data_IF_687134181250
#
_entry.id   IF_687134181250
#
_cell.length_a   1.000
_cell.length_b   1.000
_cell.length_c   1.000
_cell.angle_alpha   90.00
_cell.angle_beta   90.00
_cell.angle_gamma   90.00
#
_symmetry.space_group_name_H-M   'P 1'
#
loop_
_entity.id
_entity.type
_entity.pdbx_description
1 polymer ?
#
# COMPACT_ATOMS: atom_id res chain seq x y z
N UNK A 1 53.27 27.92 -20.56
CA UNK A 1 54.12 27.47 -19.70
C UNK A 1 53.06 26.44 -19.08
N UNK A 2 53.00 25.41 -18.85
CA UNK A 2 53.76 24.15 -18.41
C UNK A 2 52.86 23.40 -17.78
N UNK A 3 52.68 22.30 -18.10
CA UNK A 3 53.15 20.99 -17.89
C UNK A 3 52.39 20.41 -16.15
N UNK A 4 51.84 19.24 -16.30
CA UNK A 4 51.98 17.77 -16.46
C UNK A 4 51.08 17.11 -15.72
N UNK A 5 50.47 16.02 -15.81
CA UNK A 5 50.15 14.29 -16.49
C UNK A 5 49.28 13.68 -16.32
N UNK A 6 48.74 12.97 -16.75
CA UNK A 6 48.20 11.76 -16.93
C UNK A 6 48.86 10.48 -15.61
N UNK A 7 47.82 9.75 -15.61
CA UNK A 7 47.64 8.69 -15.49
C UNK A 7 46.51 7.57 -15.16
N UNK A 8 47.09 6.88 -16.18
CA UNK A 8 45.88 5.49 -16.86
C UNK A 8 46.18 4.67 -15.79
N UNK A 9 45.21 3.68 -15.23
CA UNK A 9 45.16 2.59 -14.56
C UNK A 9 43.97 1.88 -14.81
N UNK A 10 44.04 0.85 -15.71
CA UNK A 10 43.19 -0.45 -15.94
C UNK A 10 43.11 -0.85 -14.65
N UNK A 11 41.68 -1.56 -14.47
CA UNK A 11 41.82 -2.98 -13.47
C UNK A 11 40.47 -3.57 -14.18
N UNK A 12 40.50 -4.63 -14.48
CA UNK A 12 40.24 -6.11 -14.96
C UNK A 12 38.51 -6.34 -14.36
N UNK A 13 38.18 -6.84 -15.06
CA UNK A 13 36.57 -7.51 -14.73
C UNK A 13 36.57 -9.08 -13.60
N UNK A 14 35.93 -9.08 -12.44
CA UNK A 14 36.25 -10.32 -11.66
C UNK A 14 34.86 -10.61 -12.21
N UNK A 15 34.70 -12.17 -12.95
CA UNK A 15 33.88 -13.30 -13.43
C UNK A 15 33.40 -13.77 -12.10
N UNK A 16 31.86 -13.27 -11.66
CA UNK A 16 30.73 -14.38 -10.82
C UNK A 16 30.40 -15.44 -11.46
N UNK A 17 31.32 -16.78 -10.72
CA UNK A 17 30.46 -17.84 -10.90
C UNK A 17 28.79 -18.09 -10.32
N UNK A 18 27.94 -18.65 -11.05
CA UNK A 18 26.79 -19.23 -11.01
C UNK A 18 26.88 -20.62 -10.17
N UNK A 19 27.14 -21.00 -9.03
CA UNK A 19 26.95 -22.01 -8.38
C UNK A 19 25.24 -22.35 -8.55
N UNK A 20 24.83 -23.45 -9.04
CA UNK A 20 23.83 -24.18 -9.24
C UNK A 20 23.96 -25.67 -7.80
N UNK A 21 22.99 -25.05 -6.58
CA UNK A 21 23.50 -26.31 -5.90
C UNK A 21 21.35 -27.17 -6.46
N UNK A 22 21.58 -28.45 -7.10
CA UNK A 22 20.70 -29.39 -7.33
C UNK A 22 20.36 -30.09 -5.99
N UNK A 23 19.77 -29.47 -5.16
CA UNK A 23 18.53 -30.57 -3.76
C UNK A 23 18.10 -31.98 -4.63
N UNK A 24 18.97 -32.81 -4.15
CA UNK A 24 18.43 -34.38 -4.55
C UNK A 24 17.25 -34.30 -3.28
N UNK A 25 15.83 -34.97 -3.89
CA UNK A 25 14.83 -35.25 -3.10
C UNK A 25 15.54 -37.01 -2.32
N UNK A 26 16.04 -37.45 -1.55
CA UNK A 26 16.39 -38.67 -0.83
C UNK A 26 14.88 -39.56 -0.23
N UNK A 27 14.66 -40.50 -1.20
CA UNK A 27 13.30 -41.35 -0.55
C UNK A 27 14.08 -42.31 0.21
N UNK A 28 13.43 -42.02 1.69
CA UNK A 28 14.31 -43.14 2.67
C UNK A 28 12.78 -44.03 3.09
N UNK A 29 12.88 -45.62 2.15
CA UNK A 29 11.76 -46.45 2.47
C UNK A 29 12.10 -47.08 3.59
N UNK A 30 11.44 -47.11 4.65
CA UNK A 30 11.56 -48.05 5.81
C UNK A 30 11.33 -49.29 5.40
N UNK A 31 11.87 -50.34 6.09
CA UNK A 31 11.72 -51.70 5.91
C UNK A 31 10.53 -52.80 7.22
N UNK A 32 9.74 -53.10 6.64
CA UNK A 32 8.89 -53.47 7.17
C UNK A 32 9.63 -54.76 8.30
N UNK A 33 8.93 -54.72 9.44
CA UNK A 33 9.44 -55.75 10.30
C UNK A 33 8.30 -56.87 10.84
N UNK A 34 9.43 -58.20 10.62
CA UNK A 34 8.17 -59.43 10.57
C UNK A 34 7.61 -60.25 11.82
N UNK A 35 6.25 -60.17 11.68
CA UNK A 35 5.77 -60.90 12.65
C UNK A 35 6.05 -62.12 13.67
N UNK A 36 6.57 -62.15 15.10
CA UNK A 36 6.90 -62.97 15.61
C UNK A 36 5.42 -63.42 16.60
N UNK A 37 5.19 -64.80 15.74
CA UNK A 37 3.33 -65.51 16.99
C UNK A 37 3.83 -65.91 18.15
N UNK A 38 4.02 -65.96 19.28
CA UNK A 38 4.23 -66.56 20.78
C UNK A 38 3.62 -66.46 21.52
N UNK A 39 2.54 -67.96 21.41
CA UNK A 39 1.81 -67.82 22.71
C UNK A 39 2.19 -68.11 23.97
N UNK A 40 1.57 -67.62 25.12
CA UNK A 40 1.68 -68.14 26.27
C UNK A 40 0.45 -68.18 27.04
N UNK A 41 0.49 -69.05 27.72
CA UNK A 41 -1.05 -68.62 28.12
C UNK A 41 -1.10 -68.69 29.97
N UNK A 42 -2.42 -68.08 30.10
CA UNK A 42 -2.59 -68.01 31.64
C UNK A 42 -1.98 -67.73 33.05
N UNK A 43 -2.04 -67.02 33.89
CA UNK A 43 -2.53 -66.87 35.32
C UNK A 43 -2.64 -65.24 35.53
N UNK A 44 -3.76 -65.98 36.24
CA UNK A 44 -4.64 -64.71 37.29
C UNK A 44 -3.96 -64.43 38.45
N UNK A 45 -3.88 -62.68 38.07
CA UNK A 45 -3.59 -62.19 40.21
C UNK A 45 -4.69 -60.96 39.93
N UNK A 46 -5.78 -60.68 40.73
CA UNK A 46 -6.88 -59.78 41.04
C UNK A 46 -6.15 -58.57 41.59
N UNK A 47 -5.61 -57.44 40.96
CA UNK A 47 -5.76 -56.12 41.89
C UNK A 47 -6.67 -55.02 40.80
N UNK A 48 -7.60 -54.94 40.29
CA UNK A 48 -8.25 -53.85 39.28
C UNK A 48 -8.41 -52.86 40.62
N UNK A 49 -7.70 -52.02 40.71
CA UNK A 49 -8.19 -50.61 40.74
C UNK A 49 -9.02 -49.92 39.67
N UNK A 50 -10.05 -49.82 39.48
CA UNK A 50 -11.22 -49.20 39.06
C UNK A 50 -10.96 -47.99 38.69
N UNK A 51 -9.71 -47.44 37.84
CA UNK A 51 -10.01 -45.78 37.43
C UNK A 51 -11.05 -45.53 36.86
N UNK A 52 -12.19 -45.54 37.10
CA UNK A 52 -13.07 -44.64 36.53
C UNK A 52 -12.68 -43.58 36.00
N UNK A 53 -12.20 -43.94 34.43
CA UNK A 53 -12.17 -42.47 33.71
C UNK A 53 -13.77 -41.95 33.76
N UNK A 54 -13.87 -40.60 34.06
CA UNK A 54 -15.15 -40.22 34.22
C UNK A 54 -15.85 -40.15 32.33
N UNK A 55 -17.10 -40.67 32.43
CA UNK A 55 -18.03 -41.19 31.64
C UNK A 55 -18.22 -40.07 30.88
N UNK A 56 -18.72 -39.98 29.70
CA UNK A 56 -19.49 -38.77 28.94
C UNK A 56 -20.22 -37.85 30.17
N UNK A 57 -19.87 -36.87 30.66
CA UNK A 57 -20.65 -35.99 31.11
C UNK A 57 -21.36 -35.13 30.46
N UNK A 58 -22.62 -35.69 30.72
CA UNK A 58 -24.16 -35.41 30.22
C UNK A 58 -24.18 -33.70 30.66
N UNK A 59 -22.92 -32.71 30.46
CA UNK A 59 -22.85 -31.40 30.78
C UNK A 59 -22.61 -30.80 29.96
N UNK A 60 -22.45 -29.11 30.01
CA UNK A 60 -23.25 -28.31 28.74
C UNK A 60 -21.36 -27.53 29.35
N UNK A 61 -20.32 -27.02 28.10
CA UNK A 61 -19.71 -26.07 28.51
C UNK A 61 -20.11 -25.05 28.09
N UNK A 62 -20.03 -23.83 29.03
CA UNK A 62 -20.63 -22.82 29.22
C UNK A 62 -19.57 -21.45 29.23
N UNK A 63 -19.26 -20.82 28.04
CA UNK A 63 -18.44 -19.33 28.51
C UNK A 63 -18.86 -17.87 28.63
N UNK A 64 -18.18 -17.45 29.51
CA UNK A 64 -19.09 -16.42 29.87
C UNK A 64 -17.72 -15.30 29.82
N UNK A 65 -17.56 -14.06 29.47
CA UNK A 65 -16.68 -13.16 29.16
C UNK A 65 -16.97 -12.13 30.86
N UNK A 66 -15.62 -11.60 31.50
CA UNK A 66 -16.37 -10.94 32.31
C UNK A 66 -15.31 -9.53 31.46
N UNK A 67 -16.85 -8.04 31.43
CA UNK A 67 -16.25 -7.32 30.79
C UNK A 67 -15.97 -7.16 29.46
N UNK A 68 -16.53 -7.65 28.26
CA UNK A 68 -16.30 -8.21 27.25
C UNK A 68 -15.58 -6.86 26.67
N UNK A 69 -15.88 -5.89 26.83
CA UNK A 69 -15.39 -4.49 25.84
C UNK A 69 -14.46 -3.95 27.07
N UNK A 70 -13.59 -3.96 26.49
CA UNK A 70 -12.53 -2.61 27.56
C UNK A 70 -12.57 -1.66 26.32
N UNK A 71 -12.82 -0.04 27.05
CA UNK A 71 -12.59 1.67 26.70
C UNK A 71 -10.83 1.83 26.90
N UNK A 72 -10.29 1.66 26.13
CA UNK A 72 -8.41 2.15 26.20
C UNK A 72 -8.38 3.97 26.17
N UNK A 73 -9.84 4.52 26.38
CA UNK A 73 -9.51 6.13 26.51
C UNK A 73 -8.78 6.65 24.84
N UNK A 74 -8.00 8.04 25.30
CA UNK A 74 -7.11 8.26 24.47
C UNK A 74 -6.12 7.93 24.59
N UNK A 75 -5.46 7.62 23.64
CA UNK A 75 -3.29 7.30 23.84
C UNK A 75 -3.24 7.74 22.81
N UNK A 76 -1.88 8.00 22.56
CA UNK A 76 -0.92 8.70 21.30
C UNK A 76 -0.66 7.48 20.44
N UNK A 77 -0.56 7.67 19.16
CA UNK A 77 0.06 6.26 18.23
C UNK A 77 1.45 6.09 18.12
N UNK A 78 2.12 5.08 18.53
CA UNK A 78 2.56 4.45 18.76
C UNK A 78 2.92 4.00 20.25
N UNK A 79 1.55 3.67 21.10
CA UNK A 79 1.66 3.40 22.03
C UNK A 79 0.75 1.93 21.85
N UNK A 80 1.78 0.99 22.67
CA UNK A 80 1.19 -0.69 22.66
C UNK A 80 -0.05 -0.94 23.81
N UNK A 81 -0.77 -0.42 23.30
CA UNK A 81 -2.26 -0.83 24.42
C UNK A 81 -2.48 -2.35 24.84
N UNK A 82 -2.20 -2.57 26.18
CA UNK A 82 -2.59 -3.73 27.01
C UNK A 82 -3.55 -4.06 27.75
N UNK A 83 -4.71 -5.37 27.17
CA UNK A 83 -5.30 -5.67 28.18
C UNK A 83 -5.54 -6.67 28.24
N UNK A 84 -6.13 -7.14 29.37
CA UNK A 84 -6.66 -9.13 29.94
C UNK A 84 -7.98 -8.90 30.15
N UNK A 85 -8.64 -9.74 28.74
CA UNK A 85 -10.04 -9.93 29.06
C UNK A 85 -10.07 -11.48 29.66
N UNK A 86 -10.89 -11.60 30.53
CA UNK A 86 -10.86 -12.95 31.89
C UNK A 86 -12.29 -13.73 31.28
N UNK A 87 -12.03 -15.08 31.03
CA UNK A 87 -13.26 -15.72 30.45
C UNK A 87 -13.34 -16.74 31.40
N UNK A 88 -14.96 -16.93 31.93
CA UNK A 88 -15.04 -18.51 32.85
C UNK A 88 -16.14 -19.53 32.34
N UNK A 89 -15.70 -20.36 32.44
CA UNK A 89 -16.22 -21.67 32.00
C UNK A 89 -17.36 -22.11 33.81
N UNK A 90 -18.94 -21.22 32.76
CA UNK A 90 -19.87 -21.40 34.00
C UNK A 90 -20.56 -22.95 33.92
N UNK A 91 -20.13 -23.20 32.68
CA UNK A 91 -21.17 -24.77 32.82
C UNK A 91 -20.94 -25.56 33.88
N UNK A 92 -20.91 -26.99 33.06
CA UNK A 92 -21.03 -28.08 33.84
C UNK A 92 -20.23 -29.10 32.94
N UNK A 93 -19.64 -28.87 32.28
CA UNK A 93 -18.56 -29.65 31.15
C UNK A 93 -17.49 -28.95 30.80
N UNK A 94 -16.25 -29.49 30.37
CA UNK A 94 -15.33 -29.01 30.06
C UNK A 94 -15.12 -27.86 28.75
N UNK A 95 -14.89 -26.67 29.02
CA UNK A 95 -15.08 -25.62 27.71
C UNK A 95 -13.71 -25.73 27.27
N UNK A 96 -13.70 -25.92 25.88
CA UNK A 96 -12.14 -25.60 24.91
C UNK A 96 -12.68 -24.61 24.27
N UNK A 97 -11.07 -23.07 24.33
CA UNK A 97 -10.93 -22.65 23.31
C UNK A 97 -10.14 -23.20 22.11
N UNK A 98 -11.13 -23.09 21.07
CA UNK A 98 -10.57 -23.82 19.77
C UNK A 98 -9.77 -22.82 19.12
N UNK A 99 -9.81 -21.40 19.10
CA UNK A 99 -8.97 -20.54 18.50
C UNK A 99 -9.49 -19.12 19.05
N UNK A 100 -8.45 -18.04 18.10
CA UNK A 100 -8.46 -16.60 18.84
C UNK A 100 -8.19 -16.07 17.58
N UNK A 101 -9.11 -15.50 16.75
CA UNK A 101 -8.81 -14.48 16.00
C UNK A 101 -9.05 -12.70 16.31
N UNK A 102 -8.20 -12.03 15.60
CA UNK A 102 -7.72 -10.16 15.74
C UNK A 102 -8.63 -10.25 14.40
N UNK A 103 -9.35 -8.63 14.65
CA UNK A 103 -10.12 -8.05 13.51
C UNK A 103 -8.90 -7.10 12.60
N UNK A 104 -7.57 -7.42 12.86
CA UNK A 104 -6.43 -6.92 12.19
C UNK A 104 -5.46 -7.58 12.29
N UNK A 105 -3.91 -7.47 11.51
CA UNK A 105 -2.55 -7.63 12.15
C UNK A 105 -1.92 -6.90 12.80
N UNK A 106 -2.62 -5.93 13.49
CA UNK A 106 -2.03 -4.76 14.38
C UNK A 106 -2.59 -5.63 16.20
N UNK A 107 -3.05 -6.44 15.82
CA UNK A 107 -3.36 -6.97 17.21
C UNK A 107 -3.20 -8.21 17.69
N UNK A 108 -2.84 -8.38 18.61
CA UNK A 108 -2.37 -10.09 18.81
C UNK A 108 -3.25 -10.49 20.34
N UNK A 109 -3.33 -11.57 20.52
CA UNK A 109 -4.70 -12.42 21.65
C UNK A 109 -3.97 -13.71 21.62
N UNK A 110 -3.86 -14.01 23.07
CA UNK A 110 -3.56 -15.13 23.65
C UNK A 110 -3.99 -15.87 24.69
N UNK A 111 -4.81 -17.22 24.80
CA UNK A 111 -5.29 -17.22 25.82
C UNK A 111 -3.90 -18.08 26.82
N UNK A 112 -4.42 -17.83 28.12
CA UNK A 112 -3.04 -18.70 29.32
C UNK A 112 -3.56 -20.23 29.09
N UNK A 113 -5.16 -20.59 29.47
CA UNK A 113 -5.40 -21.95 28.92
C UNK A 113 -6.45 -21.90 27.97
N UNK A 114 -6.20 -23.27 27.51
CA UNK A 114 -6.97 -23.56 26.24
C UNK A 114 -8.22 -24.78 26.49
N UNK A 115 -8.13 -25.05 27.57
CA UNK A 115 -8.97 -25.87 28.03
C UNK A 115 -9.41 -25.42 29.77
N UNK A 116 -10.91 -25.62 29.73
CA UNK A 116 -11.39 -24.88 31.43
C UNK A 116 -12.20 -25.96 31.66
N UNK A 117 -11.98 -26.53 33.08
CA UNK A 117 -13.03 -27.11 33.96
C UNK A 117 -14.18 -26.36 34.38
N UNK A 118 -15.30 -27.31 34.73
CA UNK A 118 -16.22 -26.21 35.11
C UNK A 118 -15.72 -24.89 36.66
N UNK A 119 -16.21 -23.86 36.12
CA UNK A 119 -15.39 -22.94 37.02
C UNK A 119 -14.45 -22.32 37.03
N UNK A 120 -13.32 -22.93 36.50
CA UNK A 120 -11.67 -22.27 35.96
C UNK A 120 -11.94 -21.12 34.73
N UNK A 121 -11.01 -20.39 34.72
CA UNK A 121 -10.98 -19.06 34.33
C UNK A 121 -9.68 -19.24 33.59
N UNK A 122 -9.64 -18.28 32.35
CA UNK A 122 -8.48 -17.92 31.48
C UNK A 122 -8.73 -16.66 30.92
N UNK A 123 -7.55 -16.14 31.17
CA UNK A 123 -7.02 -14.61 30.92
C UNK A 123 -6.55 -14.51 29.35
N UNK A 124 -7.51 -13.98 27.94
CA UNK A 124 -6.80 -13.28 27.08
C UNK A 124 -5.93 -12.56 26.89
N UNK A 125 -4.80 -12.41 26.87
CA UNK A 125 -3.91 -10.95 26.42
C UNK A 125 -4.38 -10.76 25.62
N UNK A 126 -4.48 -9.10 25.34
CA UNK A 126 -4.72 -8.71 24.24
C UNK A 126 -3.64 -7.49 23.90
N UNK A 127 -2.87 -7.68 22.81
CA UNK A 127 -1.99 -6.22 22.40
C UNK A 127 -2.16 -5.25 21.56
N UNK A 128 -2.92 -4.74 21.12
CA UNK A 128 -3.03 -3.71 20.36
C UNK A 128 -1.61 -2.52 19.66
N UNK A 129 -1.09 -2.43 19.08
CA UNK A 129 0.03 -1.79 18.31
C UNK A 129 -0.52 -0.53 17.60
N UNK A 130 -0.78 0.54 17.81
CA UNK A 130 -1.50 1.89 17.76
C UNK A 130 -0.48 2.91 16.37
N UNK A 131 0.56 2.03 16.20
CA UNK A 131 1.76 3.04 14.94
C UNK A 131 1.07 3.26 14.03
N UNK A 132 0.11 2.34 13.14
CA UNK A 132 -0.46 2.68 12.10
C UNK A 132 -1.66 3.62 12.49
N UNK A 133 -2.14 3.81 13.53
CA UNK A 133 -3.39 3.91 13.99
C UNK A 133 -3.62 5.50 14.39
N UNK A 134 -4.70 6.24 13.38
CA UNK A 134 -5.59 7.50 14.19
C UNK A 134 -6.76 7.59 13.99
N UNK A 135 -7.35 8.56 15.35
CA UNK A 135 -9.05 8.67 15.20
C UNK A 135 -9.65 7.40 16.34
N UNK A 136 -10.77 7.09 15.84
CA UNK A 136 -11.58 6.33 16.61
C UNK A 136 -11.25 5.02 16.18
N UNK A 137 -10.69 4.00 17.26
CA UNK A 137 -10.13 2.62 16.64
C UNK A 137 -11.05 1.59 17.53
N UNK A 138 -11.37 0.85 16.61
CA UNK A 138 -12.27 -0.43 17.89
C UNK A 138 -11.71 -1.83 17.15
N UNK A 139 -11.11 -2.64 17.50
CA UNK A 139 -10.67 -4.01 17.67
C UNK A 139 -11.63 -5.06 18.26
N UNK A 140 -11.76 -6.06 17.15
CA UNK A 140 -12.71 -6.99 17.78
C UNK A 140 -11.44 -8.17 17.65
N UNK A 141 -12.08 -8.96 19.07
CA UNK A 141 -11.35 -10.17 18.97
C UNK A 141 -11.88 -11.32 19.22
N UNK A 142 -12.02 -12.63 18.45
CA UNK A 142 -13.29 -13.53 18.56
C UNK A 142 -12.42 -14.54 18.81
N UNK A 143 -13.36 -15.14 19.93
CA UNK A 143 -12.64 -16.82 20.77
C UNK A 143 -14.03 -17.63 20.41
N UNK A 144 -13.09 -18.11 19.75
CA UNK A 144 -13.90 -19.50 19.03
C UNK A 144 -13.82 -20.93 20.26
N UNK A 145 -15.19 -21.58 20.78
CA UNK A 145 -15.16 -22.29 21.75
C UNK A 145 -16.44 -23.85 21.21
N UNK A 146 -16.06 -24.64 22.09
CA UNK A 146 -16.98 -25.59 22.61
C UNK A 146 -18.62 -25.41 22.80
N UNK A 147 -18.82 -24.54 23.37
CA UNK A 147 -20.24 -23.86 23.49
C UNK A 147 -21.33 -23.68 22.86
N UNK A 148 -21.97 -24.66 22.18
CA UNK A 148 -23.10 -24.39 21.12
C UNK A 148 -24.07 -22.99 21.67
N UNK A 149 -24.23 -22.54 22.07
CA UNK A 149 -24.51 -21.20 22.42
C UNK A 149 -23.72 -19.94 21.68
N UNK A 150 -22.92 -20.31 22.16
CA UNK A 150 -21.68 -19.51 22.03
C UNK A 150 -20.47 -19.91 21.20
N UNK A 151 -20.39 -20.42 19.92
CA UNK A 151 -19.01 -20.55 19.20
C UNK A 151 -18.22 -19.65 18.86
N UNK A 152 -18.96 -18.77 19.38
CA UNK A 152 -18.14 -17.75 18.87
C UNK A 152 -18.15 -16.15 19.70
N UNK A 153 -17.20 -16.02 20.70
CA UNK A 153 -17.29 -15.00 21.51
C UNK A 153 -16.76 -13.54 20.84
N UNK A 154 -17.16 -12.63 20.46
CA UNK A 154 -16.68 -11.30 20.58
C UNK A 154 -16.40 -10.45 21.69
N UNK A 155 -15.13 -10.28 21.84
CA UNK A 155 -14.49 -9.49 22.97
C UNK A 155 -13.77 -7.58 22.21
N UNK A 156 -14.14 -6.53 22.78
CA UNK A 156 -13.89 -5.47 21.70
C UNK A 156 -12.82 -4.96 22.59
N UNK A 157 -11.73 -3.90 22.04
CA UNK A 157 -11.10 -3.01 22.38
C UNK A 157 -11.30 -1.76 21.72
N UNK A 158 -11.87 -0.62 22.63
CA UNK A 158 -11.85 0.81 21.60
C UNK A 158 -11.21 1.83 22.64
N UNK A 159 -11.57 2.72 21.77
CA UNK A 159 -11.03 3.92 22.05
C UNK A 159 -10.42 5.19 21.17
N UNK A 160 -9.52 5.97 21.44
CA UNK A 160 -9.18 7.33 20.25
C UNK A 160 -7.54 7.15 20.06
N UNK A 161 -7.34 7.10 19.16
CA UNK A 161 -5.75 7.33 18.91
C UNK A 161 -5.36 8.32 18.70
N UNK A 162 -4.64 9.73 19.33
CA UNK A 162 -4.14 10.64 18.79
C UNK A 162 -3.20 11.10 18.08
N UNK A 163 -2.59 11.25 17.03
CA UNK A 163 -0.97 11.59 16.47
C UNK A 163 -0.59 12.23 17.37
N UNK A 164 0.86 11.89 17.57
CA UNK A 164 2.08 12.88 17.88
C UNK A 164 2.18 14.11 17.54
N UNK A 165 2.38 14.18 16.18
CA UNK A 165 2.49 15.17 15.15
C UNK A 165 1.68 15.17 14.16
N UNK A 166 1.13 16.70 14.12
CA UNK A 166 0.24 16.58 13.15
C UNK A 166 0.81 17.72 11.67
N UNK A 167 0.23 17.69 10.79
CA UNK A 167 0.28 18.31 9.42
C UNK A 167 -0.86 18.89 8.96
N UNK A 168 -0.79 20.42 9.10
CA UNK A 168 -2.11 20.45 8.69
C UNK A 168 -1.73 21.95 7.32
N UNK A 169 -2.12 22.13 6.46
CA UNK A 169 -2.84 20.74 5.79
C UNK A 169 -2.36 19.65 5.80
N UNK A 170 -2.86 18.26 5.96
CA UNK A 170 -1.95 16.82 5.96
C UNK A 170 -1.99 16.63 4.68
N UNK A 171 -1.97 17.01 3.67
CA UNK A 171 -1.65 16.89 1.93
C UNK A 171 -1.62 18.20 0.98
N UNK A 172 -0.54 18.49 0.34
CA UNK A 172 -0.54 19.67 -0.66
C UNK A 172 -0.72 19.36 -1.92
N UNK A 173 -1.88 20.38 -2.72
CA UNK A 173 -2.12 19.76 -3.97
C UNK A 173 -1.31 21.13 -4.85
N UNK A 174 -0.67 21.32 -5.66
CA UNK A 174 -0.82 22.10 -6.86
C UNK A 174 -1.52 21.29 -8.14
N UNK A 175 -2.70 22.40 -8.12
CA UNK A 175 -3.54 22.29 -9.02
C UNK A 175 -3.38 22.08 -10.40
N UNK A 176 -2.96 23.24 -11.14
CA UNK A 176 -2.68 23.56 -12.30
C UNK A 176 -1.77 24.87 -12.30
N UNK A 177 -0.78 24.17 -12.30
CA UNK A 177 0.88 25.07 -12.45
C UNK A 177 1.29 25.65 -14.01
N UNK A 178 0.89 26.80 -14.25
CA UNK A 178 1.87 26.99 -15.57
C UNK A 178 3.87 26.53 -15.70
N UNK A 179 3.63 25.76 -16.21
CA UNK A 179 5.37 25.59 -16.55
C UNK A 179 5.86 27.50 -16.39
N UNK A 180 7.19 27.32 -15.84
CA UNK A 180 8.04 28.33 -15.62
C UNK A 180 7.74 29.15 -14.65
N UNK A 181 6.07 28.95 -13.51
CA UNK A 181 5.74 29.38 -12.55
C UNK A 181 5.95 28.65 -11.73
N UNK A 182 6.58 29.58 -10.38
CA UNK A 182 6.91 29.19 -8.88
C UNK A 182 5.87 29.51 -8.13
N UNK A 183 5.08 27.83 -7.80
CA UNK A 183 4.02 28.60 -6.47
C UNK A 183 4.56 27.53 -4.92
N UNK A 184 4.07 28.32 -4.07
CA UNK A 184 4.84 27.86 -2.79
C UNK A 184 2.81 27.61 -1.93
N UNK A 185 2.97 26.62 -1.03
CA UNK A 185 2.36 26.20 -0.23
C UNK A 185 2.54 26.17 0.99
N UNK A 186 1.90 26.53 2.14
CA UNK A 186 2.26 26.16 3.83
C UNK A 186 1.77 25.25 4.18
N UNK A 187 2.54 24.52 5.41
CA UNK A 187 1.75 23.35 6.04
C UNK A 187 2.21 23.41 7.43
N UNK A 188 1.38 23.44 8.46
CA UNK A 188 1.91 23.85 10.02
C UNK A 188 2.23 22.49 10.45
N UNK A 189 2.84 22.14 10.87
CA UNK A 189 3.09 20.83 11.73
C UNK A 189 3.40 20.95 12.91
N UNK A 190 2.50 20.61 14.16
CA UNK A 190 2.34 20.88 15.46
C UNK A 190 2.21 19.51 16.17
N UNK A 191 3.22 20.00 16.80
CA UNK A 191 3.38 18.24 17.98
C UNK A 191 2.10 18.68 18.97
N UNK A 192 1.31 17.38 19.33
CA UNK A 192 0.33 17.21 19.91
C UNK A 192 0.81 16.74 21.39
N UNK A 193 1.47 16.20 21.57
CA UNK A 193 1.90 16.01 23.04
C UNK A 193 2.61 17.35 24.01
N UNK A 194 2.78 16.99 25.17
CA UNK A 194 2.67 18.01 25.76
C UNK A 194 4.42 18.08 26.97
N UNK A 195 4.76 17.11 26.48
CA UNK A 195 5.90 16.74 27.73
C UNK A 195 6.72 16.91 27.38
N UNK A 196 7.55 17.32 26.05
CA UNK A 196 9.10 17.90 25.86
C UNK A 196 8.80 18.98 24.67
N UNK A 197 10.50 19.28 24.56
CA UNK A 197 10.38 20.09 23.24
C UNK A 197 10.41 19.38 21.66
N UNK A 198 9.79 20.23 21.04
CA UNK A 198 9.62 19.44 19.38
C UNK A 198 10.21 20.24 18.84
N UNK A 199 11.25 19.16 17.75
CA UNK A 199 12.12 19.62 17.12
C UNK A 199 11.83 18.98 15.52
N UNK A 200 12.01 20.04 14.75
CA UNK A 200 12.11 18.62 13.00
C UNK A 200 13.81 18.72 13.39
N UNK A 201 13.91 17.32 13.02
CA UNK A 201 15.27 16.78 12.90
C UNK A 201 16.09 16.69 11.38
N UNK A 202 15.08 16.51 10.25
CA UNK A 202 15.34 16.34 9.07
C UNK A 202 14.22 16.39 8.11
N UNK A 203 14.08 17.20 6.93
CA UNK A 203 12.98 16.86 6.05
C UNK A 203 13.34 16.37 4.50
N UNK A 204 13.27 15.13 4.34
CA UNK A 204 13.28 14.46 2.92
C UNK A 204 12.51 14.55 1.49
N UNK A 205 12.70 14.45 0.84
CA UNK A 205 11.98 13.88 -0.37
C UNK A 205 12.37 13.78 -1.35
N UNK A 206 11.65 12.96 -2.50
CA UNK A 206 11.96 12.23 -3.39
C UNK A 206 12.41 13.49 -4.79
N UNK A 207 11.47 14.40 -5.24
CA UNK A 207 11.71 15.60 -6.21
C UNK A 207 12.35 16.12 -6.27
N UNK A 208 13.25 16.26 -7.36
CA UNK A 208 14.32 17.43 -7.15
C UNK A 208 13.14 18.90 -7.21
N UNK A 209 12.44 18.60 -7.95
CA UNK A 209 11.20 19.83 -8.18
C UNK A 209 10.21 20.81 -6.90
N UNK A 210 10.95 19.43 -5.83
CA UNK A 210 9.93 19.80 -4.59
C UNK A 210 10.70 20.31 -3.52
N UNK A 211 11.24 22.27 -3.52
CA UNK A 211 11.51 22.35 -2.43
C UNK A 211 11.14 22.40 -1.10
N UNK A 212 11.58 22.18 -0.05
CA UNK A 212 11.34 22.52 1.74
C UNK A 212 11.58 23.11 2.55
N UNK A 213 11.35 24.37 3.16
CA UNK A 213 12.29 24.75 3.96
C UNK A 213 11.25 25.03 5.51
N UNK A 214 11.83 25.09 6.50
CA UNK A 214 11.13 24.75 7.57
C UNK A 214 11.25 26.33 8.44
N UNK A 215 10.31 26.78 9.45
CA UNK A 215 10.73 27.99 9.76
C UNK A 215 10.12 27.72 11.62
N UNK A 216 10.63 27.99 12.86
CA UNK A 216 10.17 27.68 14.24
C UNK A 216 9.30 29.38 13.78
N UNK A 217 7.93 28.51 14.61
CA UNK A 217 7.21 29.99 14.61
C UNK A 217 7.62 30.78 16.39
N UNK A 218 7.56 32.23 16.10
CA UNK A 218 8.52 32.69 17.64
C UNK A 218 6.81 32.22 18.62
N UNK A 219 7.65 32.35 19.75
CA UNK A 219 6.63 31.94 21.29
C UNK A 219 5.88 30.86 20.97
N UNK A 220 5.58 29.61 19.74
CA UNK A 220 5.22 28.44 20.11
C UNK A 220 6.21 27.10 19.73
N UNK A 221 6.96 26.71 20.44
CA UNK A 221 7.99 26.05 20.22
C UNK A 221 7.09 24.59 19.79
N UNK A 222 6.60 24.48 19.83
CA UNK A 222 5.32 23.05 19.39
C UNK A 222 4.77 23.23 17.93
N UNK A 223 4.95 24.37 17.27
CA UNK A 223 4.83 24.36 15.94
C UNK A 223 6.10 24.91 15.38
N UNK A 224 6.26 24.25 13.60
CA UNK A 224 6.73 24.68 12.53
C UNK A 224 5.91 24.97 11.59
N UNK A 225 6.66 26.34 10.75
CA UNK A 225 5.96 26.44 9.45
C UNK A 225 6.68 25.43 8.38
N UNK A 226 6.63 24.61 7.79
CA UNK A 226 6.65 24.18 6.48
C UNK A 226 6.32 25.01 5.08
N UNK A 227 7.43 25.73 4.56
CA UNK A 227 7.16 26.37 2.93
C UNK A 227 7.80 25.45 2.15
N UNK A 228 6.37 24.94 1.64
CA UNK A 228 6.59 23.59 -0.08
C UNK A 228 6.26 23.98 -1.23
N UNK A 229 7.54 24.31 -1.48
CA UNK A 229 7.72 25.10 -3.25
C UNK A 229 7.74 24.23 -4.09
N UNK A 230 6.98 24.09 -5.26
CA UNK A 230 7.28 23.78 -6.79
C UNK A 230 8.38 24.95 -7.49
N UNK A 231 8.67 24.09 -7.80
CA UNK A 231 10.11 25.04 -8.69
C UNK A 231 9.55 26.10 -10.23
N UNK A 232 10.12 26.80 -10.65
CA UNK A 232 10.03 26.49 -12.04
C UNK A 232 10.40 26.06 -12.95
N UNK A 233 11.33 25.09 -12.82
CA UNK A 233 11.89 24.41 -13.72
C UNK A 233 11.37 22.78 -13.46
N UNK A 234 10.41 22.83 -12.89
CA UNK A 234 9.51 21.57 -13.02
C UNK A 234 8.69 21.15 -14.58
N UNK A 235 9.22 20.08 -14.86
CA UNK A 235 8.56 19.07 -16.37
C UNK A 235 7.14 19.52 -16.06
N UNK A 236 6.62 19.79 -17.58
CA UNK A 236 5.25 19.38 -18.06
C UNK A 236 4.57 17.86 -17.67
N UNK A 237 3.73 17.83 -16.32
CA UNK A 237 3.24 16.67 -16.34
C UNK A 237 2.77 16.58 -15.05
N UNK A 238 2.20 15.30 -14.61
CA UNK A 238 1.64 15.14 -12.83
C UNK A 238 2.91 15.26 -12.20
N UNK A 239 2.56 15.52 -11.09
CA UNK A 239 3.72 15.65 -10.06
C UNK A 239 3.20 14.76 -9.01
N UNK A 240 4.37 14.24 -8.24
CA UNK A 240 3.59 13.19 -7.27
C UNK A 240 4.59 13.01 -6.38
N UNK A 241 5.02 13.18 -5.24
CA UNK A 241 6.09 13.39 -4.27
C UNK A 241 5.71 13.14 -2.66
N UNK A 242 6.63 13.05 -2.02
CA UNK A 242 6.42 12.82 -0.35
C UNK A 242 7.06 13.36 0.53
N UNK A 243 6.75 14.05 1.02
CA UNK A 243 8.05 14.97 1.99
C UNK A 243 7.77 14.19 3.74
N UNK A 244 8.61 13.69 3.90
CA UNK A 244 9.00 13.26 5.02
C UNK A 244 9.57 14.07 5.95
N UNK A 245 8.69 13.99 7.27
CA UNK A 245 9.19 15.22 7.91
C UNK A 245 9.81 14.19 9.23
N UNK A 246 11.14 14.04 9.54
CA UNK A 246 11.30 13.70 10.93
C UNK A 246 11.76 14.35 11.95
N UNK A 247 11.17 14.41 12.97
CA UNK A 247 10.68 15.03 14.26
C UNK A 247 11.42 14.62 15.41
N UNK A 248 11.23 14.79 16.15
CA UNK A 248 12.15 14.21 17.69
C UNK A 248 10.85 13.64 18.11
N UNK A 249 9.49 13.26 17.79
CA UNK A 249 8.54 12.19 17.82
C UNK A 249 8.46 11.00 16.95
N UNK A 250 6.77 10.97 16.49
CA UNK A 250 7.14 10.20 15.44
C UNK A 250 7.14 11.20 13.98
N UNK A 251 7.67 10.91 12.82
CA UNK A 251 7.67 11.09 11.43
C UNK A 251 6.20 11.96 11.08
N UNK A 252 6.10 12.46 10.09
CA UNK A 252 5.45 12.74 9.47
C UNK A 252 5.40 12.84 7.85
N UNK A 253 4.30 12.36 7.78
CA UNK A 253 4.36 12.23 5.77
C UNK A 253 3.53 13.15 4.77
N UNK A 254 3.83 13.89 4.09
CA UNK A 254 2.91 14.96 3.67
C UNK A 254 3.52 14.19 2.11
N UNK A 255 2.01 13.76 1.54
CA UNK A 255 1.98 13.23 0.09
C UNK A 255 1.63 15.04 -1.02
N UNK A 256 2.37 15.31 -2.01
CA UNK A 256 2.22 16.13 -2.57
C UNK A 256 1.35 15.94 -3.86
N UNK A 257 0.74 16.26 -4.62
CA UNK A 257 0.36 16.24 -6.25
C UNK A 257 0.14 16.87 -6.71
N UNK A 258 0.06 17.22 -7.91
CA UNK A 258 -0.36 18.14 -9.11
C UNK A 258 -0.21 17.73 -10.67
N UNK A 259 -0.03 19.26 -11.22
CA UNK A 259 -0.27 19.26 -12.66
C UNK A 259 0.42 20.18 -13.17
N UNK A 260 1.83 20.25 -13.73
CA UNK A 260 2.78 21.41 -14.53
C UNK A 260 1.70 21.25 -15.82
N UNK A 261 1.16 22.75 -15.94
CA UNK A 261 0.31 22.51 -17.66
C UNK A 261 2.18 22.94 -18.36
N UNK A 262 2.20 22.43 -19.60
CA UNK A 262 3.13 22.59 -20.25
C UNK A 262 2.27 23.61 -21.59
N UNK A 263 3.37 23.80 -22.58
CA UNK A 263 2.65 24.91 -23.53
C UNK A 263 2.08 24.26 -25.09
N UNK A 264 2.01 22.63 -24.91
CA UNK A 264 1.53 21.91 -25.75
C UNK A 264 0.58 21.15 -25.01
N UNK A 265 -0.64 21.57 -25.81
CA UNK A 265 -1.50 21.00 -25.47
C UNK A 265 -2.72 20.47 -26.75
N UNK A 266 -3.14 19.52 -25.76
CA UNK A 266 -3.57 18.43 -26.74
C UNK A 266 -5.75 19.07 -26.76
N UNK A 267 -6.33 18.50 -27.78
CA UNK A 267 -7.99 18.51 -28.46
C UNK A 267 -8.47 17.90 -28.88
N UNK A 268 -8.54 16.83 -28.48
CA UNK A 268 -9.03 16.24 -27.15
C UNK A 268 -7.68 15.76 -26.70
N UNK A 269 -7.83 15.44 -25.21
CA UNK A 269 -6.54 14.97 -25.07
C UNK A 269 -6.09 14.04 -25.08
N UNK A 270 -7.41 12.86 -25.44
CA UNK A 270 -7.19 11.48 -25.84
C UNK A 270 -8.09 11.05 -27.06
N UNK A 271 -8.09 10.04 -27.66
CA UNK A 271 -8.57 9.57 -28.91
C UNK A 271 -10.00 8.45 -28.76
N UNK A 272 -10.76 8.50 -28.50
CA UNK A 272 -12.04 7.30 -28.51
C UNK A 272 -12.40 6.80 -29.87
N UNK A 273 -12.35 6.04 -30.75
CA UNK A 273 -12.64 5.46 -31.47
C UNK A 273 -14.07 4.61 -31.31
N UNK A 274 -14.62 4.54 -30.24
CA UNK A 274 -15.54 4.01 -29.70
C UNK A 274 -15.63 2.24 -30.15
N UNK A 275 -16.67 1.79 -30.73
CA UNK A 275 -16.56 0.66 -30.78
C UNK A 275 -16.78 0.46 -32.63
N UNK A 276 -15.74 -0.12 -33.42
CA UNK A 276 -15.55 -0.31 -34.67
C UNK A 276 -15.48 -1.68 -35.12
N UNK A 277 -16.58 -1.51 -36.15
CA UNK A 277 -16.95 -2.93 -36.51
C UNK A 277 -15.96 -3.69 -36.99
N UNK A 278 -15.82 -5.13 -37.26
CA UNK A 278 -15.01 -6.16 -37.70
C UNK A 278 -14.67 -5.30 -39.57
N UNK A 279 -13.73 -5.46 -39.36
CA UNK A 279 -12.95 -5.21 -41.02
C UNK A 279 -12.95 -3.87 -41.12
N UNK A 280 -13.34 -3.12 -40.23
CA UNK A 280 -13.79 -1.21 -40.31
C UNK A 280 -12.43 -0.33 -40.21
N UNK A 281 -12.29 0.51 -40.82
CA UNK A 281 -11.40 1.46 -40.91
C UNK A 281 -11.67 2.40 -39.33
N UNK A 282 -11.00 3.26 -39.26
CA UNK A 282 -11.66 4.35 -38.08
C UNK A 282 -10.93 5.80 -38.60
N UNK A 283 -11.16 6.55 -38.46
CA UNK A 283 -10.41 7.82 -38.63
C UNK A 283 -11.03 8.97 -37.42
N UNK A 284 -9.73 9.27 -36.49
CA UNK A 284 -10.05 10.46 -35.66
C UNK A 284 -8.83 11.95 -35.85
N UNK A 285 -9.42 12.41 -35.16
CA UNK A 285 -8.28 14.08 -35.12
C UNK A 285 -8.28 14.50 -33.83
N UNK A 286 -6.81 14.60 -33.61
CA UNK A 286 -6.14 15.68 -31.97
C UNK A 286 -5.56 16.87 -33.10
N UNK A 287 -6.03 17.82 -32.38
CA UNK A 287 -5.39 19.45 -32.44
C UNK A 287 -3.95 19.55 -31.56
N UNK A 288 -2.87 19.45 -31.58
CA UNK A 288 -1.87 19.81 -31.00
C UNK A 288 -1.62 21.37 -30.70
N UNK A 289 -1.81 22.10 -30.26
CA UNK A 289 -1.87 23.84 -30.01
C UNK A 289 -0.64 24.13 -29.54
N UNK A 290 0.46 25.09 -29.39
CA UNK A 290 1.51 25.58 -29.12
C UNK A 290 1.38 26.79 -28.65
N UNK A 291 0.50 27.07 -27.01
CA UNK A 291 0.16 27.98 -26.10
C UNK A 291 1.65 29.18 -26.02
N UNK A 292 3.02 28.36 -25.82
CA UNK A 292 4.32 28.98 -25.53
C UNK A 292 4.53 30.17 -25.94
N UNK A 293 5.76 30.34 -25.78
CA UNK A 293 6.39 31.82 -26.72
C UNK A 293 7.01 31.32 -28.29
N UNK A 294 8.10 30.55 -27.77
CA UNK A 294 8.57 30.03 -29.26
C UNK A 294 7.89 29.13 -29.86
N UNK A 295 8.33 28.82 -31.30
CA UNK A 295 7.38 27.81 -31.78
C UNK A 295 8.43 26.65 -31.84
N UNK A 296 6.83 25.27 -31.79
CA UNK A 296 7.62 24.13 -31.55
C UNK A 296 7.32 23.48 -33.26
N UNK A 297 8.46 22.83 -33.38
CA UNK A 297 8.52 21.78 -34.48
C UNK A 297 8.04 19.91 -33.77
N UNK A 298 7.09 19.41 -34.54
CA UNK A 298 6.38 18.06 -34.72
C UNK A 298 7.57 16.99 -35.17
N UNK A 299 9.00 16.72 -34.92
CA UNK A 299 9.75 15.92 -34.94
C UNK A 299 9.85 14.82 -35.78
N UNK A 300 8.32 14.33 -34.94
CA UNK A 300 8.03 12.47 -35.24
C UNK A 300 6.31 11.68 -34.39
N UNK A 301 5.58 11.17 -35.26
CA UNK A 301 4.75 10.57 -33.94
C UNK A 301 5.18 8.75 -34.07
N UNK A 302 4.48 8.20 -33.30
CA UNK A 302 4.61 6.75 -33.51
C UNK A 302 3.72 6.38 -32.55
N UNK A 303 3.36 4.98 -33.00
CA UNK A 303 2.27 4.41 -32.27
C UNK A 303 3.06 3.11 -31.38
N UNK A 304 2.39 2.62 -30.38
CA UNK A 304 2.69 1.45 -29.43
C UNK A 304 1.88 0.68 -29.77
N UNK A 305 1.09 0.63 -30.82
CA UNK A 305 0.26 -0.12 -31.24
C UNK A 305 -0.02 -0.63 -32.85
N UNK A 306 0.43 -1.59 -33.50
CA UNK A 306 0.65 -1.96 -34.92
C UNK A 306 -0.38 -1.32 -35.63
N UNK A 307 -1.96 -1.49 -35.01
CA UNK A 307 -3.21 -1.40 -35.69
C UNK A 307 -3.74 0.03 -35.83
N UNK A 308 -2.30 0.98 -35.59
CA UNK A 308 -2.79 2.60 -34.98
C UNK A 308 -1.97 2.95 -35.23
N UNK A 309 -2.41 3.79 -36.72
CA UNK A 309 -1.31 4.61 -37.35
C UNK A 309 -1.55 5.70 -37.11
N UNK A 310 -0.42 6.95 -37.28
CA UNK A 310 -0.92 8.45 -37.20
C UNK A 310 -0.14 9.60 -37.96
N UNK A 311 -0.63 10.17 -38.42
CA UNK A 311 -0.24 11.06 -39.24
C UNK A 311 -0.07 12.63 -38.60
N UNK A 312 0.67 13.37 -38.82
CA UNK A 312 1.00 15.02 -38.45
C UNK A 312 1.05 15.89 -39.87
N UNK A 313 -0.15 17.08 -39.50
CA UNK A 313 0.31 17.85 -40.77
C UNK A 313 0.30 19.23 -39.74
N UNK A 314 1.09 19.99 -40.52
CA UNK A 314 1.01 21.52 -39.47
C UNK A 314 -0.40 22.62 -40.50
N UNK A 315 -0.91 23.05 -39.34
CA UNK A 315 -2.08 24.17 -39.78
C UNK A 315 -1.38 25.01 -39.74
N UNK A 316 -0.58 25.41 -38.91
CA UNK A 316 0.07 27.10 -38.19
C UNK A 316 1.32 26.68 -37.87
N UNK A 317 2.55 26.46 -38.84
CA UNK A 317 3.59 26.22 -38.41
C UNK A 317 4.38 26.61 -37.21
N UNK A 318 5.00 25.87 -36.55
CA UNK A 318 5.63 26.15 -34.76
C UNK A 318 4.53 26.35 -33.65
N UNK A 319 2.93 26.02 -33.92
CA UNK A 319 1.87 27.04 -33.12
C UNK A 319 0.97 25.91 -32.98
N UNK A 320 0.47 25.26 -34.31
CA UNK A 320 -0.97 23.98 -34.48
C UNK A 320 -0.50 23.40 -35.62
N UNK A 321 -1.03 21.91 -34.78
CA UNK A 321 -0.61 20.75 -35.87
C UNK A 321 -1.73 19.79 -35.79
N UNK A 322 -2.42 19.33 -36.87
CA UNK A 322 -3.27 18.48 -36.87
C UNK A 322 -2.91 16.93 -36.64
N UNK A 323 -3.42 16.05 -36.08
CA UNK A 323 -2.67 15.18 -35.80
C UNK A 323 -3.70 14.43 -36.21
N UNK A 324 -3.41 13.39 -37.14
CA UNK A 324 -4.72 12.31 -37.96
C UNK A 324 -4.34 10.90 -37.47
N UNK A 325 -5.71 10.53 -36.45
CA UNK A 325 -5.05 8.87 -36.24
C UNK A 325 -5.87 7.73 -36.83
N UNK A 326 -5.53 7.51 -37.51
CA UNK A 326 -6.19 5.95 -37.87
C UNK A 326 -6.29 4.46 -37.20
N UNK A 327 -6.89 3.65 -37.53
CA UNK A 327 -7.49 2.64 -37.44
C UNK A 327 -7.68 1.66 -38.11
N UNK A 328 -6.34 0.67 -38.51
CA UNK A 328 -6.39 -0.24 -39.25
C UNK A 328 -8.11 -1.18 -40.04
N UNK A 329 -8.15 -2.06 -41.06
CA UNK A 329 -9.30 -2.36 -40.64
C UNK A 329 -9.02 -3.95 -40.29
N UNK A 330 -8.11 -4.27 -40.46
CA UNK A 330 -7.28 -5.89 -39.90
C UNK A 330 -6.99 -5.74 -38.54
N UNK A 331 -7.59 -4.51 -37.82
CA UNK A 331 -7.28 -4.97 -36.16
C UNK A 331 -8.23 -6.33 -35.69
N UNK A 332 -7.25 -6.57 -34.57
CA UNK A 332 -8.00 -8.30 -34.14
C UNK A 332 -9.37 -7.46 -33.15
N UNK A 333 -10.03 -8.43 -33.41
CA UNK A 333 -11.24 -8.27 -32.02
C UNK A 333 -10.98 -8.08 -30.86
N UNK A 334 -11.77 -7.15 -30.24
CA UNK A 334 -11.12 -7.25 -28.58
C UNK A 334 -10.67 -5.74 -28.11
N UNK A 335 -10.55 -5.74 -27.05
CA UNK A 335 -10.02 -3.78 -26.57
C UNK A 335 -9.11 -3.67 -27.40
N UNK A 336 -9.12 -2.53 -27.50
CA UNK A 336 -8.43 -1.64 -28.21
C UNK A 336 -7.85 -0.39 -27.16
N UNK A 337 -6.26 -0.26 -27.02
CA UNK A 337 -5.62 0.05 -25.91
C UNK A 337 -4.23 0.56 -26.60
N UNK A 338 -3.83 2.11 -26.38
CA UNK A 338 -2.36 2.25 -26.37
C UNK A 338 -2.13 3.59 -26.33
N UNK A 339 -0.98 3.97 -26.66
CA UNK A 339 -0.72 5.57 -26.52
C UNK A 339 0.06 5.75 -28.07
N UNK A 340 -0.28 7.10 -28.83
CA UNK A 340 0.57 7.91 -29.56
C UNK A 340 1.82 8.93 -28.90
N UNK A 341 3.06 8.19 -29.22
CA UNK A 341 4.33 9.77 -28.85
C UNK A 341 4.44 10.34 -29.63
N UNK A 342 4.02 12.10 -29.63
CA UNK A 342 4.46 12.70 -30.64
C UNK A 342 6.04 12.99 -30.13
N UNK A 343 6.84 13.43 -30.87
CA UNK A 343 8.05 13.97 -30.52
C UNK A 343 7.87 15.37 -30.68
N UNK A 344 8.57 16.53 -30.06
CA UNK A 344 9.19 17.58 -30.50
C UNK A 344 10.28 18.13 -30.47
N UNK A 345 10.54 19.26 -30.54
CA UNK A 345 12.02 19.87 -30.76
C UNK A 345 11.54 20.99 -29.13
N UNK A 346 10.56 20.64 -28.87
CA UNK A 346 10.19 21.47 -27.08
C UNK A 346 11.86 20.95 -26.15
N UNK A 347 12.57 21.73 -26.07
CA UNK A 347 13.16 21.31 -24.52
C UNK A 347 12.37 20.48 -23.35
N UNK A 348 11.41 20.73 -22.99
CA UNK A 348 10.83 20.66 -21.80
C UNK A 348 9.67 19.73 -21.91
N UNK A 349 8.64 19.64 -22.90
CA UNK A 349 8.33 18.64 -24.09
C UNK A 349 8.32 17.87 -24.86
N UNK A 350 9.52 17.25 -25.06
CA UNK A 350 10.01 16.64 -26.24
C UNK A 350 9.02 15.52 -26.53
N UNK A 351 8.52 14.42 -25.20
CA UNK A 351 7.23 13.76 -26.01
C UNK A 351 5.94 14.33 -25.17
N UNK A 352 5.08 14.09 -25.90
CA UNK A 352 3.64 14.28 -26.10
C UNK A 352 2.81 13.39 -26.06
N UNK A 353 2.40 12.46 -25.28
CA UNK A 353 1.25 11.15 -25.10
C UNK A 353 0.23 11.46 -25.08
N UNK A 354 -0.67 10.92 -25.88
CA UNK A 354 -2.23 10.87 -26.52
C UNK A 354 -2.54 9.68 -26.39
N UNK A 355 -2.97 9.16 -25.39
CA UNK A 355 -3.68 7.83 -25.39
C UNK A 355 -4.95 7.68 -25.92
N UNK A 356 -5.16 6.14 -26.50
CA UNK A 356 -6.04 5.96 -27.18
C UNK A 356 -6.60 4.68 -27.00
N UNK A 357 -8.16 4.61 -27.43
CA UNK A 357 -8.99 3.24 -26.87
C UNK A 357 -10.15 3.04 -27.97
N UNK A 358 -10.45 1.84 -27.75
CA UNK A 358 -11.80 1.78 -28.25
C UNK A 358 -12.26 -0.19 -28.35
N UNK A 359 -13.31 -0.16 -29.10
CA UNK A 359 -13.33 -2.00 -28.84
C UNK A 359 -13.55 -1.99 -30.35
N UNK A 360 -13.31 -3.38 -30.83
CA UNK A 360 -13.17 -3.55 -32.28
C UNK A 360 -14.19 -4.88 -32.41
N UNK A 361 -15.23 -5.25 -33.06
CA UNK A 361 -16.02 -6.45 -32.98
C UNK A 361 -17.79 -6.07 -32.98
N UNK A 362 -18.74 -6.52 -33.35
CA UNK A 362 -19.75 -7.14 -33.45
C UNK A 362 -20.67 -7.28 -31.66
N UNK A 363 -20.91 -6.27 -31.21
CA UNK A 363 -21.81 -6.76 -29.77
C UNK A 363 -23.46 -6.57 -30.77
N UNK A 364 -23.73 -7.90 -30.44
CA UNK A 364 -25.32 -8.24 -30.69
C UNK A 364 -25.63 -7.60 -29.22
N UNK A 365 -26.47 -6.55 -29.31
CA UNK A 365 -27.56 -6.51 -28.43
C UNK A 365 -28.85 -6.97 -27.97
#
# INVERSE_FOLDING_TARGET
MSWFKIIFKLCVPALIAALASTMALAHSSEPASPLVNGGFSSESDQAAGQFNAPGPSNGNPQVQAIDPVYDFGKVYSGTAVKHIFRLKNVGTAPLNINGVRTSCGCTAAQPTKKQLLPGEESDITVTFDTRTDHGPATRTITVFTNDQSHQQLDLTMRGDVKVQVAANPSLVIFERVKRGTEQSQQVTVTDEMPDRDFKIDAIKNASPYIKVTSQSLPGNQRRALLNITLVNTAPAGPIADLVKVNTTRTPVEIPISGTVLGDLNLNPPQVSFGIVPHHSSALRFVRLTNSGDHPVRVTGISSNNASVVAGVEPIKTGREYKITVQLAPNTPDGVLRGNLAIKTDDPHQQDVQVPFYGIVGSFKG
#
